data_IF_724151512269
#
_entry.id   IF_724151512269
#
_cell.length_a   1.000
_cell.length_b   1.000
_cell.length_c   1.000
_cell.angle_alpha   90.00
_cell.angle_beta   90.00
_cell.angle_gamma   90.00
#
_symmetry.space_group_name_H-M   'P 1'
#
loop_
_entity.id
_entity.type
_entity.pdbx_description
1 polymer ?
#
# COMPACT_ATOMS: atom_id res chain seq x y z
N UNK A 1 16.37 7.55 21.43
CA UNK A 1 15.75 7.90 19.13
C UNK A 1 14.74 8.95 19.21
N UNK A 2 14.81 10.06 18.19
CA UNK A 2 14.17 10.90 18.05
C UNK A 2 13.13 10.17 17.07
N UNK A 3 11.37 10.86 17.88
CA UNK A 3 10.23 10.26 17.62
C UNK A 3 10.04 10.27 16.27
N UNK A 4 9.48 9.36 15.22
CA UNK A 4 9.10 9.55 14.02
C UNK A 4 8.31 10.75 13.75
N UNK A 5 7.48 11.20 14.54
CA UNK A 5 6.78 13.10 14.60
C UNK A 5 7.89 14.08 14.19
N UNK A 6 9.04 13.74 14.86
CA UNK A 6 10.07 14.98 14.96
C UNK A 6 10.95 14.85 13.57
N UNK A 7 10.75 13.77 12.70
CA UNK A 7 11.11 13.72 11.45
C UNK A 7 10.28 13.56 10.10
N UNK A 8 8.82 13.77 10.89
CA UNK A 8 8.01 14.45 9.67
C UNK A 8 8.23 16.14 9.91
N UNK A 9 8.31 16.30 10.70
CA UNK A 9 8.01 17.80 11.19
C UNK A 9 9.57 18.40 10.46
N UNK A 10 10.91 17.90 10.57
CA UNK A 10 11.91 18.33 9.99
C UNK A 10 11.78 18.04 8.20
N UNK A 11 11.14 16.99 7.63
CA UNK A 11 11.20 16.95 6.24
C UNK A 11 10.14 17.73 5.95
N UNK A 12 9.27 18.12 6.48
CA UNK A 12 8.06 19.58 6.37
C UNK A 12 8.65 20.46 6.33
N UNK A 13 9.35 20.98 7.43
CA UNK A 13 9.81 22.44 7.24
C UNK A 13 10.93 22.44 6.40
N UNK A 14 11.76 21.71 5.99
CA UNK A 14 13.26 21.76 4.82
C UNK A 14 11.94 21.58 3.46
N UNK A 15 10.83 20.74 3.16
CA UNK A 15 10.14 21.03 1.92
C UNK A 15 9.07 22.07 1.60
N UNK A 16 9.43 22.93 2.61
CA UNK A 16 8.08 24.52 2.56
C UNK A 16 9.29 25.59 2.75
N UNK A 17 10.66 25.06 3.51
CA UNK A 17 11.67 26.03 2.62
C UNK A 17 12.06 26.05 1.81
N UNK A 18 12.45 24.70 1.34
CA UNK A 18 13.15 24.45 -0.18
C UNK A 18 12.02 25.14 -1.27
N UNK A 19 10.56 24.71 -1.13
CA UNK A 19 9.62 25.35 -1.73
C UNK A 19 9.40 26.81 -2.22
N UNK A 20 9.56 27.49 -0.81
CA UNK A 20 9.81 29.33 -0.76
C UNK A 20 11.01 29.60 -1.15
N UNK A 21 11.79 28.91 -1.25
CA UNK A 21 13.25 29.10 -1.48
C UNK A 21 13.33 29.53 -3.14
N UNK A 22 12.44 28.40 -3.70
CA UNK A 22 12.47 27.82 -5.18
C UNK A 22 11.66 28.84 -5.85
N UNK A 23 10.64 29.52 -5.09
CA UNK A 23 9.48 30.23 -5.58
C UNK A 23 10.06 31.48 -5.19
N UNK A 24 10.85 32.21 -4.52
CA UNK A 24 11.61 33.12 -4.46
C UNK A 24 12.65 33.32 -5.47
N UNK A 25 13.45 32.12 -5.78
CA UNK A 25 14.78 32.51 -7.00
C UNK A 25 13.74 32.11 -8.14
N UNK A 26 12.84 32.25 -8.48
CA UNK A 26 11.65 31.85 -9.68
C UNK A 26 11.01 33.39 -10.25
N UNK A 27 11.01 34.37 -8.59
CA UNK A 27 10.59 35.55 -9.01
C UNK A 27 11.58 36.61 -9.14
N UNK A 28 12.87 36.16 -8.55
CA UNK A 28 14.17 36.75 -8.98
C UNK A 28 14.54 36.71 -10.14
N UNK A 29 14.66 35.31 -10.67
CA UNK A 29 15.41 34.85 -12.12
C UNK A 29 14.11 35.14 -13.33
N UNK A 30 12.99 35.19 -13.22
CA UNK A 30 11.73 35.33 -13.75
C UNK A 30 11.35 37.05 -14.20
N UNK A 31 12.13 37.79 -13.14
CA UNK A 31 11.41 39.26 -13.61
C UNK A 31 12.28 40.04 -15.19
N UNK A 32 13.22 39.35 -15.55
CA UNK A 32 13.45 39.97 -16.74
C UNK A 32 12.65 39.36 -17.65
N UNK A 33 12.59 38.33 -17.95
CA UNK A 33 11.45 37.60 -18.75
C UNK A 33 10.06 38.06 -19.02
N UNK A 34 9.03 37.68 -17.80
CA UNK A 34 8.35 37.79 -17.56
C UNK A 34 7.79 40.01 -17.89
N UNK A 35 8.96 40.68 -17.46
CA UNK A 35 9.01 41.97 -18.23
C UNK A 35 8.82 42.10 -19.63
N UNK A 36 9.27 41.07 -20.59
CA UNK A 36 9.17 41.44 -22.09
C UNK A 36 7.90 41.05 -22.88
N UNK A 37 7.15 39.62 -21.60
CA UNK A 37 6.28 39.27 -22.12
C UNK A 37 4.86 39.82 -21.67
N UNK A 38 4.40 40.71 -20.92
CA UNK A 38 3.50 41.82 -20.19
C UNK A 38 3.83 42.79 -20.53
N UNK A 39 4.84 43.41 -21.28
CA UNK A 39 5.11 45.12 -22.09
C UNK A 39 3.96 45.07 -23.14
N UNK A 40 3.48 44.18 -23.39
CA UNK A 40 2.48 44.20 -24.27
C UNK A 40 0.33 44.49 -23.72
N UNK A 41 0.37 44.63 -22.71
CA UNK A 41 -0.68 44.82 -21.56
C UNK A 41 -0.80 46.00 -21.12
N UNK A 42 -1.68 47.28 -21.17
CA UNK A 42 -1.53 48.02 -20.54
C UNK A 42 -2.29 48.28 -19.29
N UNK A 43 -1.86 48.71 -18.18
CA UNK A 43 -2.06 48.89 -16.87
C UNK A 43 -1.55 47.56 -15.77
N UNK A 44 -1.45 46.98 -16.16
CA UNK A 44 -1.31 45.40 -14.88
C UNK A 44 0.67 45.36 -14.83
N UNK A 45 0.16 45.78 -13.15
CA UNK A 45 1.38 45.74 -12.46
C UNK A 45 1.90 44.41 -12.47
N UNK A 46 2.95 43.83 -12.94
CA UNK A 46 3.45 42.38 -12.94
C UNK A 46 3.43 41.96 -11.07
N UNK A 47 4.07 42.59 -10.88
CA UNK A 47 4.32 42.04 -9.16
C UNK A 47 3.39 41.24 -8.40
N UNK A 48 2.06 41.97 -8.29
CA UNK A 48 1.29 41.51 -7.33
C UNK A 48 0.59 40.07 -8.42
N UNK A 49 0.44 40.18 -9.39
CA UNK A 49 0.22 38.62 -10.25
C UNK A 49 0.96 38.00 -9.98
N UNK A 50 2.12 37.44 -10.15
CA UNK A 50 3.07 36.80 -9.54
C UNK A 50 2.94 36.71 -8.43
N UNK A 51 2.88 36.76 -7.26
CA UNK A 51 2.82 36.76 -6.01
C UNK A 51 1.63 36.08 -5.96
N UNK A 52 0.57 36.70 -6.53
CA UNK A 52 -0.57 36.04 -6.27
C UNK A 52 -0.72 34.21 -6.86
N UNK A 53 -0.08 33.99 -7.88
CA UNK A 53 0.03 33.06 -8.56
C UNK A 53 0.55 32.13 -7.62
N UNK A 54 2.30 32.38 -7.14
CA UNK A 54 3.10 32.05 -6.13
C UNK A 54 2.82 31.71 -4.92
N UNK A 55 1.33 32.12 -4.00
CA UNK A 55 0.45 32.02 -3.45
C UNK A 55 -0.06 31.03 -2.94
N UNK A 56 -1.10 30.81 -4.59
CA UNK A 56 -1.89 29.69 -4.94
C UNK A 56 -1.39 28.86 -4.65
N UNK A 57 0.15 28.47 -5.88
CA UNK A 57 0.76 27.52 -5.44
C UNK A 57 1.30 27.14 -4.36
N UNK A 58 1.84 27.60 -3.47
CA UNK A 58 2.63 27.78 -1.81
C UNK A 58 1.26 26.66 -1.27
N UNK A 59 -0.32 27.30 -1.46
CA UNK A 59 -1.18 27.12 -0.54
C UNK A 59 -1.43 25.62 -1.17
N UNK A 60 -1.63 25.48 -2.62
CA UNK A 60 -1.93 24.05 -3.22
C UNK A 60 -1.17 22.76 -2.61
N UNK A 61 0.39 23.32 -2.78
CA UNK A 61 1.45 22.39 -1.74
C UNK A 61 1.13 21.81 -0.99
N UNK A 62 1.24 23.22 -0.15
CA UNK A 62 0.71 22.75 1.39
C UNK A 62 -0.59 22.09 1.92
N UNK A 63 -1.66 21.75 1.41
CA UNK A 63 -3.16 21.02 1.25
C UNK A 63 -2.52 19.85 0.83
N UNK A 64 -1.75 20.09 -0.18
CA UNK A 64 -1.10 18.39 -0.84
C UNK A 64 -0.39 17.67 0.29
N UNK A 65 0.44 18.59 0.72
CA UNK A 65 1.36 17.78 2.07
C UNK A 65 0.25 17.67 3.05
N UNK A 66 0.04 18.25 3.89
CA UNK A 66 -1.55 17.86 4.64
C UNK A 66 -1.97 16.58 4.77
N UNK A 67 -2.39 16.72 3.53
CA UNK A 67 -3.60 15.31 3.37
C UNK A 67 -2.57 14.51 2.87
N UNK A 68 -1.39 14.27 2.32
CA UNK A 68 -0.30 13.14 2.61
C UNK A 68 -0.03 12.68 3.82
N UNK A 69 0.38 13.88 4.94
CA UNK A 69 0.64 13.67 6.33
C UNK A 69 -0.37 13.15 7.53
N UNK A 70 -1.82 13.82 6.99
CA UNK A 70 -3.15 12.83 7.62
C UNK A 70 -3.22 11.75 7.16
N UNK A 71 -3.13 11.19 6.14
CA UNK A 71 -3.61 10.18 5.37
C UNK A 71 -2.11 9.11 5.68
N UNK A 72 -0.81 9.38 6.31
CA UNK A 72 0.26 8.52 7.17
C UNK A 72 0.36 8.17 8.08
N UNK A 73 -0.57 9.42 8.68
CA UNK A 73 -0.96 9.20 10.50
C UNK A 73 -1.89 8.34 10.62
N UNK A 74 -2.85 8.56 9.70
CA UNK A 74 -4.18 7.43 9.77
C UNK A 74 -3.79 5.70 9.61
N UNK A 75 -2.54 5.69 8.73
CA UNK A 75 -2.68 4.25 8.31
C UNK A 75 -1.68 3.95 9.64
N UNK A 76 -0.61 4.96 9.92
CA UNK A 76 0.31 4.51 11.60
C UNK A 76 -0.88 4.23 12.49
N UNK A 77 -1.65 5.05 12.97
CA UNK A 77 -2.65 4.98 13.77
C UNK A 77 -3.58 3.64 13.84
N UNK A 78 -4.01 3.18 12.51
CA UNK A 78 -4.70 1.65 11.92
C UNK A 78 -3.55 0.44 12.41
N UNK A 79 -2.73 1.12 11.68
CA UNK A 79 -1.60 -0.27 12.26
C UNK A 79 -1.31 -0.52 13.87
N UNK A 80 -1.04 0.39 14.62
CA UNK A 80 -1.08 0.27 15.49
C UNK A 80 -2.24 -0.21 16.84
N UNK A 81 -2.77 0.07 16.46
CA UNK A 81 -4.86 -0.65 16.57
C UNK A 81 -4.64 -1.59 16.80
N UNK A 82 -4.33 -2.42 14.65
CA UNK A 82 -4.58 -4.04 14.69
C UNK A 82 -2.79 -4.93 15.72
N UNK A 83 -2.02 -3.75 15.66
CA UNK A 83 -0.62 -4.84 16.70
C UNK A 83 -0.87 -5.20 17.41
N UNK A 84 -1.67 -3.92 18.27
CA UNK A 84 -2.11 -4.74 19.99
C UNK A 84 -3.78 -5.63 19.65
N UNK A 85 -3.78 -6.13 18.82
CA UNK A 85 -4.85 -7.41 19.00
C UNK A 85 -4.33 -8.64 18.22
N UNK A 86 -4.06 -7.89 17.21
CA UNK A 86 -2.89 -9.35 16.20
C UNK A 86 -1.55 -9.28 16.13
N UNK A 87 -1.26 -9.41 17.25
CA UNK A 87 0.60 -9.47 17.69
C UNK A 87 1.33 -9.71 16.14
N UNK A 88 2.44 -9.47 15.54
CA UNK A 88 2.96 -10.15 14.41
C UNK A 88 2.08 -10.13 12.99
N UNK A 89 1.15 -10.12 13.34
CA UNK A 89 0.02 -10.44 11.85
C UNK A 89 0.09 -9.71 10.99
N UNK A 90 0.41 -8.57 11.37
CA UNK A 90 -0.12 -6.78 10.57
C UNK A 90 1.05 -6.61 10.00
N UNK A 91 0.87 -6.36 8.07
CA UNK A 91 1.33 -6.22 7.18
C UNK A 91 0.49 -4.54 6.68
N UNK A 92 1.23 -4.03 5.93
CA UNK A 92 0.74 -2.97 4.90
C UNK A 92 0.62 -3.38 3.77
N UNK A 93 -0.16 -2.52 2.85
CA UNK A 93 -0.66 -2.85 1.53
C UNK A 93 -0.67 -1.56 0.52
N UNK A 94 -0.65 -1.74 -0.66
CA UNK A 94 -0.71 -0.32 -1.64
C UNK A 94 -1.96 -0.75 -2.47
N UNK A 95 -2.74 -0.40 -2.42
CA UNK A 95 -4.23 -0.36 -3.26
C UNK A 95 -4.13 -0.37 -4.72
N UNK A 96 -4.63 -1.75 -5.64
CA UNK A 96 -4.07 -1.22 -6.74
C UNK A 96 -5.62 -1.40 -7.45
N UNK A 97 -5.75 -1.37 -8.82
CA UNK A 97 -6.98 -1.39 -9.54
C UNK A 97 -7.46 -2.71 -9.48
N UNK A 98 -6.80 -3.75 -9.75
CA UNK A 98 -6.74 -5.16 -9.80
C UNK A 98 -7.53 -5.48 -8.80
N UNK A 99 -6.59 -5.28 -7.52
CA UNK A 99 -7.07 -5.69 -6.21
C UNK A 99 -8.68 -5.54 -5.92
N UNK A 100 -9.04 -4.19 -5.97
CA UNK A 100 -10.18 -3.38 -5.99
C UNK A 100 -11.33 -4.47 -6.73
N UNK A 101 -11.02 -4.65 -7.92
CA UNK A 101 -11.60 -5.06 -9.07
C UNK A 101 -12.64 -6.38 -8.12
N UNK A 102 -11.10 -7.20 -7.84
CA UNK A 102 -11.09 -8.69 -7.55
C UNK A 102 -11.94 -8.58 -6.04
N UNK A 103 -12.05 -7.53 -5.39
CA UNK A 103 -12.60 -7.58 -3.78
C UNK A 103 -13.62 -7.62 -4.35
N UNK A 104 -14.64 -6.99 -5.08
CA UNK A 104 -15.90 -6.22 -5.54
C UNK A 104 -16.54 -7.80 -6.24
N UNK A 105 -15.88 -8.30 -7.02
CA UNK A 105 -16.33 -9.77 -7.26
C UNK A 105 -16.66 -11.03 -5.97
N UNK A 106 -15.96 -10.93 -5.39
CA UNK A 106 -16.02 -11.53 -4.22
C UNK A 106 -17.22 -11.25 -3.13
N UNK A 107 -17.56 -9.98 -3.31
CA UNK A 107 -18.51 -9.16 -2.87
C UNK A 107 -20.10 -9.96 -3.19
N UNK A 108 -20.87 -9.42 -2.28
CA UNK A 108 -22.10 -9.94 -2.03
C UNK A 108 -22.37 -9.21 -3.09
N UNK A 109 -23.55 -9.84 -4.22
CA UNK A 109 -24.31 -8.92 -5.39
C UNK A 109 -24.90 -8.17 -4.30
N UNK A 110 -25.23 -6.70 -4.70
CA UNK A 110 -25.94 -5.76 -4.42
C UNK A 110 -25.33 -4.84 -3.22
N UNK A 111 -23.63 -5.28 -3.12
CA UNK A 111 -22.97 -4.75 -2.04
C UNK A 111 -22.57 -3.57 -2.44
N UNK A 112 -22.42 -2.01 -1.51
CA UNK A 112 -21.90 -1.18 -1.85
C UNK A 112 -20.14 -1.71 -2.25
N UNK A 113 -19.34 -1.00 -3.69
CA UNK A 113 -18.04 -2.02 -3.95
C UNK A 113 -17.11 -1.72 -2.36
N UNK A 114 -16.09 -2.32 -2.65
CA UNK A 114 -15.36 -2.35 -1.77
C UNK A 114 -14.36 -1.00 -1.24
N UNK A 115 -14.84 -0.37 -0.32
CA UNK A 115 -13.77 1.15 -0.44
C UNK A 115 -12.81 0.86 0.59
N UNK A 116 -11.52 -0.02 -0.21
CA UNK A 116 -10.39 0.27 0.10
C UNK A 116 -9.34 1.52 0.06
N UNK A 117 -8.74 1.80 1.21
CA UNK A 117 -7.93 3.35 1.19
C UNK A 117 -6.58 3.00 0.46
N UNK A 118 -6.19 4.05 -0.33
CA UNK A 118 -5.22 3.79 -0.75
C UNK A 118 -3.57 3.05 -0.42
N UNK A 119 -3.77 3.29 1.64
CA UNK A 119 -2.82 2.68 1.87
C UNK A 119 -3.95 1.57 3.30
N UNK A 120 -3.92 0.17 3.07
CA UNK A 120 -4.37 0.05 4.01
C UNK A 120 -3.50 -1.13 5.05
N UNK A 121 -4.15 -1.73 5.55
CA UNK A 121 -3.26 -2.82 6.35
C UNK A 121 -4.40 -4.28 6.48
N UNK A 122 -3.26 -5.03 6.24
CA UNK A 122 -3.70 -6.93 6.21
C UNK A 122 -3.05 -7.76 7.61
N UNK A 123 -4.27 -8.35 8.05
CA UNK A 123 -4.15 -8.80 9.11
C UNK A 123 -4.13 -10.66 8.67
N UNK A 124 -2.60 -11.48 8.73
CA UNK A 124 -2.51 -12.59 8.80
C UNK A 124 -2.87 -13.46 10.01
N UNK A 125 -3.83 -13.59 10.57
CA UNK A 125 -3.95 -14.45 11.89
C UNK A 125 -4.03 -15.82 11.51
N UNK A 126 -4.76 -16.74 12.61
CA UNK A 126 -5.07 -17.57 12.70
C UNK A 126 -6.64 -18.22 12.41
N UNK A 127 -7.31 -16.83 12.13
CA UNK A 127 -8.49 -16.94 11.74
C UNK A 127 -8.79 -16.73 10.30
N UNK A 128 -7.19 -16.14 9.71
CA UNK A 128 -7.92 -16.05 7.98
C UNK A 128 -6.89 -14.90 7.46
N UNK A 129 -6.88 -14.56 6.61
CA UNK A 129 -6.34 -13.13 5.81
C UNK A 129 -7.53 -12.11 5.63
N UNK A 130 -7.24 -11.06 6.42
CA UNK A 130 -7.79 -9.70 6.63
C UNK A 130 -8.14 -8.48 5.84
N UNK A 131 -8.86 -7.98 5.05
CA UNK A 131 -8.11 -6.21 4.50
C UNK A 131 -8.65 -5.49 5.10
N UNK A 132 -7.89 -4.16 6.05
CA UNK A 132 -8.23 -3.46 6.87
C UNK A 132 -8.02 -1.92 6.46
N UNK A 133 -9.13 -1.07 6.44
CA UNK A 133 -9.30 0.73 6.35
C UNK A 133 -10.11 1.05 7.59
N UNK A 134 -9.84 2.59 7.17
CA UNK A 134 -10.07 3.42 8.05
C UNK A 134 -8.81 3.88 8.87
N UNK A 135 -8.87 4.64 10.79
CA UNK A 135 -7.70 5.14 10.86
C UNK A 135 -7.55 4.66 12.26
N UNK A 136 -7.72 5.14 13.03
CA UNK A 136 -7.78 4.90 14.70
C UNK A 136 -8.58 4.32 15.16
N UNK A 137 -9.72 3.87 14.42
CA UNK A 137 -10.49 3.03 14.74
C UNK A 137 -10.32 1.99 12.92
N UNK A 138 -10.23 0.93 13.20
CA UNK A 138 -9.78 0.00 12.28
C UNK A 138 -11.16 -0.35 11.88
N UNK A 139 -11.51 -0.66 10.07
CA UNK A 139 -12.56 -1.20 9.97
C UNK A 139 -12.02 -2.23 8.59
N UNK A 140 -12.77 -3.05 9.46
CA UNK A 140 -12.29 -4.41 8.35
C UNK A 140 -13.36 -4.63 6.98
N UNK A 141 -12.45 -4.30 5.84
CA UNK A 141 -13.12 -4.33 4.28
C UNK A 141 -13.66 -5.51 3.71
N UNK A 142 -12.92 -6.99 3.93
CA UNK A 142 -13.02 -8.25 3.46
C UNK A 142 -12.20 -8.72 4.71
N UNK A 143 -13.03 -10.28 4.62
CA UNK A 143 -12.03 -11.25 5.35
C UNK A 143 -12.27 -12.47 4.60
N UNK A 144 -11.60 -13.47 4.97
CA UNK A 144 -11.30 -14.75 4.10
C UNK A 144 -10.55 -15.58 4.96
N UNK A 145 -11.50 -16.78 5.86
CA UNK A 145 -10.81 -18.04 6.52
C UNK A 145 -9.71 -18.47 5.38
N UNK A 146 -8.95 -18.95 6.03
CA UNK A 146 -7.44 -20.16 5.74
C UNK A 146 -8.57 -20.89 4.97
N UNK A 147 -9.87 -21.59 4.88
CA UNK A 147 -10.01 -22.48 3.96
C UNK A 147 -10.77 -22.11 2.47
N UNK A 148 -10.70 -20.88 2.91
CA UNK A 148 -11.28 -20.00 1.90
C UNK A 148 -10.04 -20.25 0.65
N UNK A 149 -8.80 -19.78 1.16
CA UNK A 149 -7.61 -19.48 0.63
C UNK A 149 -6.71 -20.52 -0.06
N UNK A 150 -6.51 -21.26 -1.01
CA UNK A 150 -6.12 -22.20 -1.78
C UNK A 150 -4.93 -21.79 -2.04
N UNK A 151 -4.56 -21.09 -2.59
CA UNK A 151 -2.84 -20.61 -2.62
C UNK A 151 -2.64 -19.28 -2.36
N UNK A 152 -0.99 -19.32 -2.11
CA UNK A 152 -0.52 -18.09 -1.72
C UNK A 152 0.80 -18.04 -2.65
N UNK A 153 1.04 -17.39 -3.20
CA UNK A 153 2.08 -17.59 -4.32
C UNK A 153 2.86 -15.93 -4.21
N UNK A 154 4.20 -16.00 -4.83
CA UNK A 154 4.90 -14.02 -4.54
C UNK A 154 4.82 -14.12 -6.37
N UNK A 155 4.76 -13.26 -7.21
CA UNK A 155 4.04 -12.98 -8.82
C UNK A 155 5.32 -11.59 -8.58
N UNK A 156 4.85 -11.07 -10.13
CA UNK A 156 5.25 -9.57 -10.51
C UNK A 156 4.35 -9.22 -11.18
N UNK A 157 4.24 -7.77 -10.80
CA UNK A 157 3.30 -7.06 -11.46
C UNK A 157 3.83 -5.78 -11.99
N UNK A 158 3.40 -5.30 -13.56
CA UNK A 158 4.01 -4.37 -14.01
C UNK A 158 3.48 -2.69 -13.55
N UNK A 159 3.70 -1.79 -12.90
CA UNK A 159 3.22 -0.54 -12.59
C UNK A 159 3.84 0.52 -12.92
N UNK A 160 3.16 1.36 -14.12
CA UNK A 160 4.14 1.83 -14.74
C UNK A 160 5.26 1.21 -15.60
N UNK A 161 6.18 1.88 -15.17
CA UNK A 161 7.73 1.17 -16.13
C UNK A 161 8.20 0.53 -15.04
N UNK A 162 7.74 0.03 -13.79
CA UNK A 162 8.58 -0.91 -12.88
C UNK A 162 7.92 -2.14 -12.84
N UNK A 163 8.46 -3.04 -12.64
CA UNK A 163 8.39 -4.56 -12.60
C UNK A 163 8.15 -4.68 -11.30
N UNK A 164 6.73 -4.69 -10.22
CA UNK A 164 7.06 -4.85 -8.84
C UNK A 164 6.39 -5.98 -7.91
N UNK A 165 7.12 -7.00 -7.05
CA UNK A 165 6.40 -7.95 -6.68
C UNK A 165 5.05 -7.94 -5.86
N UNK A 166 3.96 -8.82 -6.37
CA UNK A 166 3.19 -9.02 -5.70
C UNK A 166 2.73 -10.09 -5.18
N UNK A 167 1.92 -10.35 -3.55
CA UNK A 167 1.79 -11.59 -2.99
C UNK A 167 0.25 -12.07 -3.91
N UNK A 168 0.11 -12.87 -4.42
CA UNK A 168 -1.12 -13.47 -4.77
C UNK A 168 -1.63 -14.59 -3.85
N UNK A 169 -2.79 -14.07 -4.06
CA UNK A 169 -3.60 -14.97 -2.64
C UNK A 169 -4.98 -15.54 -3.47
N UNK A 170 -4.91 -16.95 -3.39
CA UNK A 170 -6.24 -17.49 -4.52
C UNK A 170 -6.94 -17.85 -3.24
N UNK A 171 -8.58 -17.03 -3.23
CA UNK A 171 -9.48 -17.48 -2.69
C UNK A 171 -10.68 -18.59 -3.91
N UNK A 172 -11.13 -19.30 -3.32
CA UNK A 172 -12.17 -20.16 -3.65
C UNK A 172 -13.50 -19.50 -2.54
N UNK A 173 -14.37 -18.94 -3.10
CA UNK A 173 -15.62 -18.62 -2.71
C UNK A 173 -17.21 -18.87 -4.12
N UNK A 174 -17.92 -19.71 -3.25
CA UNK A 174 -19.30 -20.16 -3.81
C UNK A 174 -19.19 -20.38 -5.08
N UNK A 175 -18.22 -21.42 -5.43
CA UNK A 175 -17.85 -22.07 -6.68
C UNK A 175 -17.11 -21.40 -7.57
N UNK A 176 -16.60 -20.22 -7.69
CA UNK A 176 -15.31 -19.39 -8.05
C UNK A 176 -14.13 -19.44 -7.53
N UNK A 177 -12.98 -19.27 -8.74
CA UNK A 177 -11.81 -19.20 -8.03
C UNK A 177 -11.32 -17.27 -7.87
N UNK A 178 -10.80 -16.49 -7.80
CA UNK A 178 -10.55 -15.38 -7.79
C UNK A 178 -8.97 -15.20 -7.14
N UNK A 179 -8.02 -14.81 -7.72
CA UNK A 179 -6.73 -14.54 -7.59
C UNK A 179 -7.04 -12.59 -6.98
N UNK A 180 -6.60 -12.95 -5.93
CA UNK A 180 -5.87 -11.10 -5.37
C UNK A 180 -4.29 -10.77 -5.32
N UNK A 181 -4.35 -9.98 -6.22
CA UNK A 181 -2.67 -9.57 -6.36
C UNK A 181 -2.51 -8.39 -5.09
N UNK A 182 -1.92 -8.56 -4.13
CA UNK A 182 -1.84 -7.74 -3.35
C UNK A 182 -0.38 -7.52 -3.27
N UNK A 183 -0.10 -5.82 -3.25
CA UNK A 183 0.78 -5.14 -3.38
C UNK A 183 1.47 -5.19 -1.85
N UNK A 184 2.26 -5.47 -1.30
CA UNK A 184 3.05 -4.83 0.15
C UNK A 184 3.56 -3.58 -0.24
N UNK A 185 3.47 -3.01 0.89
CA UNK A 185 4.33 -1.72 1.22
C UNK A 185 5.17 -2.16 2.55
N UNK A 186 6.68 -0.81 2.32
CA UNK A 186 6.75 -0.78 3.72
C UNK A 186 6.19 0.10 4.58
N UNK A 187 6.29 -0.24 6.00
CA UNK A 187 5.42 0.10 7.15
C UNK A 187 6.16 1.74 7.51
N UNK A 188 7.09 1.77 6.91
CA UNK A 188 7.96 2.96 7.58
C UNK A 188 7.87 4.13 6.55
N UNK A 189 8.27 3.87 5.43
CA UNK A 189 7.94 4.94 4.30
C UNK A 189 5.92 4.77 3.49
N UNK A 190 5.49 2.98 3.20
CA UNK A 190 4.26 3.22 3.19
C UNK A 190 3.85 3.67 1.60
N UNK A 191 4.87 3.97 0.66
CA UNK A 191 4.79 4.76 -1.05
C UNK A 191 5.33 3.38 -1.44
N UNK A 192 6.31 2.95 -1.49
CA UNK A 192 7.02 1.57 -2.21
C UNK A 192 6.58 0.45 -1.89
N UNK A 193 6.20 -0.39 -2.78
CA UNK A 193 6.10 -1.40 -3.25
C UNK A 193 6.91 -2.07 -1.85
N UNK A 194 7.25 -3.30 -1.07
CA UNK A 194 7.71 -3.98 -0.28
C UNK A 194 8.56 -5.36 -1.23
N UNK A 195 10.12 -5.04 -1.28
CA UNK A 195 10.90 -5.59 -2.19
C UNK A 195 11.72 -6.26 -1.60
N UNK A 196 12.30 -7.46 -2.44
CA UNK A 196 13.30 -8.70 -1.91
C UNK A 196 12.73 -9.38 -0.73
N UNK A 197 14.10 -9.74 0.63
CA UNK A 197 13.54 -10.52 1.57
C UNK A 197 12.64 -10.33 2.42
N UNK A 198 12.73 -8.91 2.64
CA UNK A 198 11.00 -8.10 3.29
C UNK A 198 10.02 -8.83 2.69
N UNK A 199 9.90 -8.72 1.83
CA UNK A 199 8.87 -9.50 0.87
C UNK A 199 8.32 -10.45 1.29
N UNK A 200 9.32 -11.50 0.73
CA UNK A 200 9.64 -12.71 0.95
C UNK A 200 9.38 -13.80 2.31
N UNK A 201 9.90 -12.85 2.99
CA UNK A 201 9.49 -12.97 4.60
C UNK A 201 7.94 -13.19 4.91
N UNK A 202 7.35 -12.01 4.59
CA UNK A 202 5.70 -11.58 4.41
C UNK A 202 4.91 -13.12 3.92
N UNK A 203 5.35 -13.11 2.82
CA UNK A 203 4.25 -14.26 2.01
C UNK A 203 4.95 -15.61 2.64
N UNK A 204 6.05 -16.09 3.08
CA UNK A 204 6.64 -17.12 4.08
C UNK A 204 6.08 -17.31 5.14
N UNK A 205 5.73 -16.21 5.85
CA UNK A 205 4.53 -16.09 7.04
C UNK A 205 3.21 -16.47 6.82
N UNK A 206 3.01 -15.64 5.78
CA UNK A 206 1.37 -16.20 5.45
C UNK A 206 1.22 -17.84 5.53
N UNK A 207 1.98 -18.18 4.07
CA UNK A 207 2.18 -19.63 3.94
C UNK A 207 2.18 -20.56 5.35
N UNK A 208 3.14 -20.04 5.83
CA UNK A 208 3.46 -20.66 6.91
C UNK A 208 1.94 -20.61 8.11
N UNK A 209 1.15 -19.87 8.30
CA UNK A 209 -0.05 -19.84 9.22
C UNK A 209 -0.87 -20.17 8.50
N UNK A 210 -1.20 -20.19 6.78
CA UNK A 210 -2.13 -20.79 6.07
C UNK A 210 -2.24 -22.84 6.08
N UNK A 211 -0.59 -22.66 6.25
CA UNK A 211 -0.42 -25.01 6.72
C UNK A 211 -1.12 -25.17 7.83
N UNK A 212 -0.34 -24.22 8.67
CA UNK A 212 -0.85 -24.55 10.15
C UNK A 212 -2.30 -24.18 10.73
N UNK A 213 -3.00 -23.65 9.96
CA UNK A 213 -4.08 -23.63 9.91
C UNK A 213 -5.21 -24.85 9.48
N UNK A 214 -4.28 -24.99 8.14
CA UNK A 214 -5.23 -26.29 7.63
C UNK A 214 -4.98 -27.65 8.39
N UNK A 215 -3.60 -27.31 9.11
CA UNK A 215 -3.11 -28.68 9.81
C UNK A 215 -4.29 -28.73 11.14
N UNK A 216 -4.20 -27.86 11.52
CA UNK A 216 -4.99 -27.83 12.45
C UNK A 216 -6.90 -28.23 12.67
N UNK A 217 -7.09 -28.47 11.07
CA UNK A 217 -8.43 -28.19 10.01
C UNK A 217 -8.18 -29.93 10.31
N UNK A 218 -7.01 -30.85 10.42
CA UNK A 218 -7.12 -31.90 9.50
C UNK A 218 -7.21 -32.01 8.11
N UNK A 219 -6.70 -30.95 7.55
CA UNK A 219 -6.40 -30.37 6.09
C UNK A 219 -4.87 -30.90 5.44
N UNK A 220 -4.71 -31.60 5.35
CA UNK A 220 -2.81 -31.25 5.01
C UNK A 220 -2.78 -31.86 3.63
N UNK A 221 -2.17 -30.11 3.63
CA UNK A 221 -1.80 -29.84 2.25
C UNK A 221 -0.58 -30.90 1.77
N UNK A 222 -0.05 -31.22 0.25
CA UNK A 222 0.45 -32.06 0.13
C UNK A 222 1.97 -31.02 0.48
N UNK A 223 3.12 -31.72 0.55
CA UNK A 223 4.22 -31.34 0.38
C UNK A 223 4.52 -30.27 -0.62
N UNK A 224 5.20 -29.31 -0.46
CA UNK A 224 5.22 -28.53 -1.81
C UNK A 224 6.72 -29.10 -2.47
N UNK A 225 7.02 -29.49 -2.08
CA UNK A 225 8.39 -30.19 -2.43
C UNK A 225 7.81 -31.53 -3.15
N UNK A 226 7.84 -31.23 -4.53
CA UNK A 226 7.52 -32.81 -5.38
C UNK A 226 8.84 -33.71 -5.26
N UNK A 227 9.23 -34.55 -4.20
CA UNK A 227 9.69 -35.55 -3.90
C UNK A 227 9.14 -35.91 -4.67
N UNK A 228 9.46 -36.59 -5.82
CA UNK A 228 8.93 -37.66 -6.68
C UNK A 228 9.50 -39.12 -5.67
N UNK A 229 8.09 -39.82 -5.16
CA UNK A 229 8.67 -40.83 -4.24
C UNK A 229 9.27 -41.80 -5.20
N UNK A 230 10.77 -42.07 -4.63
CA UNK A 230 11.72 -42.75 -5.36
C UNK A 230 11.24 -44.53 -5.21
N UNK A 231 10.53 -44.90 -6.32
CA UNK A 231 9.88 -46.05 -6.53
C UNK A 231 11.07 -47.27 -6.19
N UNK A 232 11.75 -47.79 -5.33
CA UNK A 232 12.21 -48.78 -5.36
C UNK A 232 11.48 -49.36 -5.92
N UNK A 233 11.76 -49.76 -7.08
CA UNK A 233 11.48 -51.39 -7.96
C UNK A 233 12.72 -52.37 -6.69
N UNK A 234 11.72 -53.22 -6.17
CA UNK A 234 12.01 -54.31 -5.32
C UNK A 234 12.93 -55.04 -6.28
N UNK A 235 14.29 -55.45 -5.70
CA UNK A 235 15.25 -56.37 -6.11
C UNK A 235 14.28 -57.68 -6.09
N UNK A 236 13.68 -57.95 -7.42
CA UNK A 236 13.41 -59.47 -7.33
C UNK A 236 14.48 -60.31 -7.52
N UNK A 237 14.43 -61.25 -6.56
CA UNK A 237 15.77 -62.09 -6.27
C UNK A 237 14.63 -63.42 -7.08
#
# INVERSE_FOLDING_TARGET
>A
MPSIASRYRTALTTLVAVAAALLVAGLVLGQRDVERVITGLPEVHPTPVVLGVAAVAAAVIAVALLRRAAAAARADARRRALGSVHAGAVSCGIRNRDLVARLDELSRPGSRGVALPARFSIVADDAGISFWGGGRRPKRVAAFPWREVRNIRSDRTVVGSASVPVAVVRIRRGGASIELPVMLSDPRVGRYALTDAPFFATVRAWKARHRAALAAEGLELPPLTGAIPIIRQGAAA
#
